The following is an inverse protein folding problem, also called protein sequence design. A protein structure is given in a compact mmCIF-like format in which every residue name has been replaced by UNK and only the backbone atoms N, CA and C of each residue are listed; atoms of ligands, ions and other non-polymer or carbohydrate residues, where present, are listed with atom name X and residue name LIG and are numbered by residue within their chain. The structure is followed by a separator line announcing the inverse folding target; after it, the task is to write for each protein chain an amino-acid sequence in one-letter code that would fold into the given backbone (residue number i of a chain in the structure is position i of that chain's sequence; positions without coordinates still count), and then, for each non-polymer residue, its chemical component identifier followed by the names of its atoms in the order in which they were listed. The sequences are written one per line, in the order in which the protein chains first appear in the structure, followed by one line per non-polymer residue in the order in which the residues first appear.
data_IF_034915282718
#
_entry.id   IF_034915282718
#
_cell.length_a   1.000
_cell.length_b   1.000
_cell.length_c   1.000
_cell.angle_alpha   90.00
_cell.angle_beta   90.00
_cell.angle_gamma   90.00
#
_symmetry.space_group_name_H-M   'P 1'
#
loop_
_entity.id
_entity.type
_entity.pdbx_description
1 polymer ?
#
# COMPACT_ATOMS: atom_id res chain seq x y z
N UNK A 1 -7.30 47.34 4.97
CA UNK A 1 -6.72 47.11 3.30
C UNK A 1 -7.45 47.90 2.59
N UNK A 2 -7.00 48.42 1.70
CA UNK A 2 -7.65 49.09 0.46
C UNK A 2 -8.67 48.09 -0.33
N UNK A 3 -9.90 48.72 -0.96
CA UNK A 3 -10.70 47.58 -1.89
C UNK A 3 -9.65 47.05 -3.29
N UNK A 4 -8.75 48.21 -3.71
CA UNK A 4 -8.11 47.66 -4.70
C UNK A 4 -7.15 45.97 -4.88
N UNK A 5 -6.18 46.20 -3.82
CA UNK A 5 -5.73 44.84 -3.91
C UNK A 5 -6.45 43.79 -3.72
N UNK A 6 -7.87 43.68 -2.65
CA UNK A 6 -8.67 42.63 -2.97
C UNK A 6 -9.51 42.44 -4.36
N UNK A 7 -9.45 43.37 -4.70
CA UNK A 7 -9.91 43.49 -6.25
C UNK A 7 -8.97 42.18 -7.08
N UNK A 8 -8.23 42.84 -7.14
CA UNK A 8 -6.65 42.03 -7.56
C UNK A 8 -6.58 40.60 -7.01
N UNK A 9 -6.51 40.63 -5.66
CA UNK A 9 -6.76 38.85 -5.22
C UNK A 9 -8.03 38.40 -5.67
N UNK A 10 -8.88 38.88 -5.86
CA UNK A 10 -10.05 38.02 -6.57
C UNK A 10 -10.21 37.67 -8.31
N UNK A 11 -8.67 37.70 -8.71
CA UNK A 11 -8.86 37.65 -10.41
C UNK A 11 -9.15 38.83 -11.26
N UNK A 12 -9.64 40.41 -11.00
CA UNK A 12 -10.16 41.16 -11.87
C UNK A 12 -8.55 41.59 -12.05
N UNK A 13 -8.77 42.13 -13.51
CA UNK A 13 -7.87 43.13 -14.35
C UNK A 13 -7.96 44.30 -13.12
N UNK A 14 -6.50 45.21 -13.46
CA UNK A 14 -6.24 46.40 -12.85
C UNK A 14 -7.11 47.30 -13.40
N UNK A 15 -7.18 47.05 -14.80
CA UNK A 15 -8.33 48.31 -15.59
C UNK A 15 -9.28 48.50 -15.10
N UNK A 16 -10.09 47.06 -15.03
CA UNK A 16 -11.47 47.03 -14.74
C UNK A 16 -11.67 47.91 -12.95
N UNK A 17 -11.23 48.10 -12.06
CA UNK A 17 -11.29 48.57 -10.89
C UNK A 17 -11.76 50.14 -11.32
N UNK A 18 -11.01 51.01 -12.16
CA UNK A 18 -11.62 52.42 -12.57
C UNK A 18 -13.01 52.39 -13.19
N UNK A 19 -12.86 51.50 -13.77
CA UNK A 19 -14.36 51.29 -14.78
C UNK A 19 -15.21 50.96 -13.98
N UNK A 20 -15.59 50.56 -12.62
CA UNK A 20 -16.63 50.53 -12.02
C UNK A 20 -16.59 51.41 -11.19
N UNK A 21 -17.81 51.71 -10.41
CA UNK A 21 -18.75 52.44 -9.28
C UNK A 21 -18.06 51.41 -8.27
N UNK A 22 -17.87 52.23 -6.91
CA UNK A 22 -17.52 51.67 -5.59
C UNK A 22 -18.47 50.26 -5.18
N UNK A 23 -19.78 50.69 -5.47
CA UNK A 23 -20.76 49.61 -5.27
C UNK A 23 -20.60 48.29 -5.95
N UNK A 24 -20.02 48.69 -7.33
CA UNK A 24 -20.44 47.52 -7.93
C UNK A 24 -18.99 46.75 -7.83
N UNK A 25 -17.75 47.36 -7.21
CA UNK A 25 -16.75 46.16 -6.85
C UNK A 25 -17.08 46.08 -5.37
N UNK A 26 -17.54 46.69 -4.60
CA UNK A 26 -18.24 45.90 -3.33
C UNK A 26 -19.38 44.75 -3.87
N UNK A 27 -19.88 44.54 -4.43
CA UNK A 27 -20.63 44.06 -4.88
C UNK A 27 -20.18 42.30 -5.50
N UNK A 28 -18.81 42.56 -6.29
CA UNK A 28 -18.34 41.70 -7.26
C UNK A 28 -17.35 40.83 -5.89
N UNK A 29 -16.89 41.85 -5.05
CA UNK A 29 -15.90 40.71 -3.53
C UNK A 29 -16.65 40.46 -2.78
N UNK A 30 -17.97 40.77 -2.90
CA UNK A 30 -19.10 39.84 -1.81
C UNK A 30 -19.51 38.68 -2.76
N UNK A 31 -19.10 39.00 -3.69
CA UNK A 31 -19.75 37.76 -5.17
C UNK A 31 -18.85 36.61 -4.61
N UNK A 32 -17.39 37.10 -5.22
CA UNK A 32 -16.00 36.32 -4.67
C UNK A 32 -16.00 35.72 -3.37
N UNK A 33 -16.30 36.56 -2.45
CA UNK A 33 -16.04 36.13 -1.07
C UNK A 33 -16.70 34.96 -0.41
N UNK A 34 -18.49 35.22 -1.24
CA UNK A 34 -18.96 34.06 -0.96
C UNK A 34 -19.11 32.13 -1.96
N UNK A 35 -18.43 32.90 -3.10
CA UNK A 35 -17.97 31.27 -3.87
C UNK A 35 -16.69 30.82 -3.00
N UNK A 36 -15.32 32.01 -2.25
CA UNK A 36 -14.79 31.21 -1.38
C UNK A 36 -14.73 30.62 -0.65
N UNK A 37 -15.99 31.04 0.09
CA UNK A 37 -16.37 30.33 1.49
C UNK A 37 -16.78 28.74 0.98
N UNK A 38 -18.08 28.78 0.11
CA UNK A 38 -18.35 27.73 -0.21
C UNK A 38 -17.45 26.55 -1.09
N UNK A 39 -16.40 26.98 -2.14
CA UNK A 39 -15.03 26.16 -2.05
C UNK A 39 -14.46 25.74 -0.55
N UNK A 40 -13.95 26.52 -0.10
CA UNK A 40 -13.54 25.92 1.81
C UNK A 40 -14.04 24.75 2.01
N UNK A 41 -15.74 25.05 2.27
CA UNK A 41 -16.46 24.34 3.20
C UNK A 41 -16.44 23.11 2.10
N UNK A 42 -16.70 23.10 0.68
CA UNK A 42 -16.39 21.98 0.22
C UNK A 42 -15.19 20.91 0.04
N UNK A 43 -14.39 21.49 0.02
CA UNK A 43 -13.03 21.51 -0.36
C UNK A 43 -12.63 20.48 1.68
N UNK A 44 -13.02 21.01 2.52
CA UNK A 44 -12.97 20.41 4.06
C UNK A 44 -13.78 19.65 4.53
N UNK A 45 -15.24 19.44 3.65
CA UNK A 45 -15.91 18.16 3.68
C UNK A 45 -15.21 17.31 2.79
N UNK A 46 -15.21 17.26 1.52
CA UNK A 46 -13.84 16.52 0.28
C UNK A 46 -12.51 15.60 1.33
N UNK A 47 -12.12 16.24 2.55
CA UNK A 47 -10.70 16.21 2.72
C UNK A 47 -11.45 15.35 4.09
N UNK A 48 -12.33 15.56 4.59
CA UNK A 48 -12.86 15.19 6.07
C UNK A 48 -13.44 13.89 5.58
N UNK A 49 -14.30 13.18 4.91
CA UNK A 49 -14.72 12.23 4.17
C UNK A 49 -13.60 11.42 3.98
N UNK A 50 -11.90 11.84 2.87
CA UNK A 50 -11.14 11.32 2.49
C UNK A 50 -9.91 11.22 3.92
N UNK A 51 -10.09 11.61 5.03
CA UNK A 51 -9.41 11.32 6.07
C UNK A 51 -10.21 10.19 7.02
N UNK A 52 -11.71 10.12 6.86
CA UNK A 52 -12.50 9.06 7.20
C UNK A 52 -12.29 7.14 6.69
N UNK A 53 -12.04 7.64 5.15
CA UNK A 53 -11.50 6.55 4.48
C UNK A 53 -10.79 5.89 4.41
N UNK A 54 -9.04 6.76 4.79
CA UNK A 54 -7.88 6.36 4.79
C UNK A 54 -7.78 5.50 6.52
N UNK A 55 -8.64 6.40 7.47
CA UNK A 55 -8.89 5.87 8.65
C UNK A 55 -9.03 4.34 8.66
N UNK A 56 -10.44 4.39 7.72
CA UNK A 56 -10.71 3.25 7.82
C UNK A 56 -10.63 1.98 7.22
N UNK A 57 -9.69 2.56 6.27
CA UNK A 57 -8.91 1.04 5.77
C UNK A 57 -7.72 1.10 6.28
N UNK A 58 -6.72 1.91 7.32
CA UNK A 58 -5.58 0.97 7.94
C UNK A 58 -6.69 0.30 9.14
N UNK A 59 -7.13 0.64 9.55
CA UNK A 59 -8.21 -0.18 10.72
C UNK A 59 -8.57 -1.62 9.89
N UNK A 60 -9.12 -2.08 8.59
CA UNK A 60 -9.44 -3.11 8.13
C UNK A 60 -7.68 -3.67 7.20
N UNK A 61 -6.61 -2.48 7.24
CA UNK A 61 -5.38 -3.92 7.00
C UNK A 61 -4.60 -3.95 8.46
N UNK A 62 -5.13 -3.23 10.07
CA UNK A 62 -4.54 -3.74 10.80
C UNK A 62 -5.58 -4.92 11.60
N UNK A 63 -6.66 -5.47 10.91
CA UNK A 63 -7.56 -6.19 11.13
C UNK A 63 -6.79 -7.88 10.15
N UNK A 64 -6.45 -7.08 9.09
CA UNK A 64 -5.97 -8.40 8.28
C UNK A 64 -4.59 -8.66 8.91
N UNK A 65 -4.15 -7.55 8.90
CA UNK A 65 -1.88 -7.85 9.43
C UNK A 65 -2.31 -8.75 11.06
N UNK A 66 -3.14 -8.27 11.94
CA UNK A 66 -3.47 -8.99 13.01
C UNK A 66 -3.85 -10.57 13.02
N UNK A 67 -4.99 -10.81 12.01
CA UNK A 67 -5.22 -12.09 11.36
C UNK A 67 -3.70 -12.92 10.91
N UNK A 68 -2.68 -12.17 10.09
CA UNK A 68 -1.87 -13.04 10.27
C UNK A 68 -0.62 -12.88 11.31
N UNK A 69 -0.65 -12.60 12.35
CA UNK A 69 0.53 -12.65 13.49
C UNK A 69 -0.49 -13.81 14.93
N UNK A 70 -2.08 -13.69 14.50
CA UNK A 70 -2.82 -14.47 15.13
C UNK A 70 -3.55 -15.61 14.65
N UNK A 71 -3.31 -16.79 14.05
CA UNK A 71 -5.17 -16.99 13.91
C UNK A 71 -6.07 -17.02 14.39
N UNK A 72 -6.16 -16.80 15.76
CA UNK A 72 -7.16 -16.20 16.74
C UNK A 72 -8.17 -15.11 15.75
N UNK A 73 -7.58 -14.11 15.79
CA UNK A 73 -7.98 -13.05 15.47
C UNK A 73 -8.90 -13.62 13.84
N UNK A 74 -10.31 -13.27 13.61
CA UNK A 74 -11.37 -13.16 12.90
C UNK A 74 -10.71 -11.52 11.78
N UNK A 75 -10.77 -12.02 10.91
CA UNK A 75 -10.99 -11.45 9.69
C UNK A 75 -12.29 -10.71 9.59
N UNK A 76 -12.12 -9.08 9.97
CA UNK A 76 -14.05 -8.67 9.45
C UNK A 76 -14.04 -7.86 8.71
N UNK A 77 -15.45 -8.41 7.86
CA UNK A 77 -15.39 -8.04 6.31
C UNK A 77 -16.27 -6.54 6.47
N UNK A 78 -16.11 -5.76 5.31
CA UNK A 78 -16.82 -4.24 5.26
C UNK A 78 -18.55 -4.85 5.05
N UNK A 79 -18.97 -5.58 5.39
CA UNK A 79 -20.57 -5.93 5.66
C UNK A 79 -20.84 -6.00 6.94
N UNK A 80 -19.86 -6.23 8.11
CA UNK A 80 -19.94 -6.31 9.82
C UNK A 80 -19.63 -4.32 9.89
N UNK A 81 -18.31 -3.62 8.76
CA UNK A 81 -18.46 -2.63 9.34
C UNK A 81 -19.53 -1.17 9.23
N UNK A 82 -20.34 -1.93 8.46
CA UNK A 82 -21.21 -0.94 7.19
C UNK A 82 -22.60 -2.20 6.89
N UNK A 83 -23.40 -2.78 7.44
CA UNK A 83 -24.24 -3.92 7.44
C UNK A 83 -24.82 -3.05 6.34
N UNK A 84 -25.28 -1.48 6.33
CA UNK A 84 -27.00 -0.69 6.11
C UNK A 84 -26.56 -0.72 4.28
N UNK A 85 -24.88 -1.00 4.10
CA UNK A 85 -24.53 -0.78 2.79
C UNK A 85 -24.72 -2.10 2.16
N UNK A 86 -23.86 -2.89 2.74
CA UNK A 86 -23.65 -4.13 2.12
C UNK A 86 -24.62 -5.39 2.61
N UNK A 87 -25.29 -5.41 3.57
CA UNK A 87 -26.02 -6.23 4.64
C UNK A 87 -26.93 -7.17 3.46
N UNK A 88 -27.21 -7.04 2.14
CA UNK A 88 -28.32 -7.30 1.12
C UNK A 88 -27.83 -8.34 0.00
N UNK A 89 -26.39 -7.89 -0.28
CA UNK A 89 -25.67 -8.36 -1.06
C UNK A 89 -25.52 -10.14 -0.59
N UNK A 90 -25.64 -11.04 -0.91
CA UNK A 90 -25.42 -12.57 -1.60
C UNK A 90 -23.65 -12.88 -1.12
N UNK A 91 -23.40 -13.22 0.08
CA UNK A 91 -21.84 -13.58 -0.13
C UNK A 91 -21.02 -14.50 -1.60
N UNK A 92 -20.39 -13.84 -2.30
CA UNK A 92 -20.10 -13.97 -3.41
C UNK A 92 -18.14 -14.16 -3.44
N UNK A 93 -18.08 -13.49 -2.46
CA UNK A 93 -16.05 -13.23 -1.83
C UNK A 93 -15.91 -14.13 -0.81
N UNK A 94 -15.12 -15.16 -0.59
CA UNK A 94 -14.74 -15.99 -0.41
C UNK A 94 -13.43 -15.74 -0.06
N UNK A 95 -13.15 -14.49 1.09
CA UNK A 95 -11.75 -14.04 1.44
C UNK A 95 -10.88 -15.02 2.38
N UNK A 96 -11.86 -15.94 3.31
CA UNK A 96 -12.05 -16.72 3.89
C UNK A 96 -11.55 -18.06 3.59
N UNK A 97 -12.39 -18.90 2.53
CA UNK A 97 -11.96 -20.24 1.81
C UNK A 97 -10.53 -20.66 1.52
N UNK A 98 -9.78 -19.69 1.32
CA UNK A 98 -8.00 -19.54 1.37
C UNK A 98 -7.70 -20.21 2.16
N UNK A 99 -8.25 -20.89 3.43
CA UNK A 99 -7.53 -21.08 4.56
C UNK A 99 -7.88 -22.57 4.39
N UNK A 100 -9.67 -22.75 4.55
CA UNK A 100 -10.06 -24.26 4.76
C UNK A 100 -10.01 -25.84 3.85
N UNK A 101 -9.79 -24.55 2.30
CA UNK A 101 -9.00 -25.98 1.35
C UNK A 101 -7.68 -25.89 1.88
N UNK A 102 -7.39 -27.30 2.45
CA UNK A 102 -5.91 -27.81 1.82
C UNK A 102 -5.16 -27.69 0.43
N UNK A 103 -5.71 -26.74 -0.14
CA UNK A 103 -5.32 -26.44 -1.33
C UNK A 103 -4.28 -26.23 -1.43
N UNK A 104 -3.02 -27.39 -1.87
CA UNK A 104 -2.03 -27.05 -2.90
C UNK A 104 -2.11 -26.09 -3.95
N UNK A 105 -2.38 -24.32 -3.73
CA UNK A 105 -2.10 -23.39 -5.15
C UNK A 105 -1.49 -24.06 -5.99
N UNK A 106 -1.66 -24.96 -6.75
CA UNK A 106 -1.05 -25.38 -7.70
C UNK A 106 -0.60 -24.14 -8.36
N UNK A 107 0.53 -23.71 -8.41
CA UNK A 107 1.39 -21.96 -9.36
C UNK A 107 0.66 -22.63 -10.84
N UNK A 108 0.40 -21.01 -11.53
CA UNK A 108 0.44 -21.68 -12.47
C UNK A 108 1.73 -22.17 -13.22
N UNK A 109 2.08 -23.50 -14.06
CA UNK A 109 3.31 -24.09 -14.51
C UNK A 109 4.33 -22.72 -14.99
N UNK A 110 3.89 -21.38 -15.46
CA UNK A 110 4.83 -20.30 -15.07
C UNK A 110 5.01 -19.95 -13.52
N UNK A 111 4.73 -19.83 -13.02
CA UNK A 111 5.16 -19.61 -11.46
C UNK A 111 5.85 -20.66 -11.04
N UNK A 112 5.58 -22.12 -11.15
CA UNK A 112 6.65 -23.09 -10.75
C UNK A 112 7.94 -22.83 -11.62
N UNK A 113 8.18 -22.55 -12.48
CA UNK A 113 9.28 -22.21 -13.48
C UNK A 113 10.24 -21.50 -12.79
N UNK A 114 9.17 -20.60 -12.42
CA UNK A 114 9.78 -19.22 -11.87
C UNK A 114 10.63 -19.41 -11.06
N UNK A 115 9.94 -19.97 -9.74
CA UNK A 115 10.00 -20.48 -8.11
C UNK A 115 11.03 -21.28 -8.41
N UNK A 116 11.22 -22.15 -9.43
CA UNK A 116 12.30 -23.43 -9.43
C UNK A 116 13.29 -22.62 -10.22
N UNK A 117 13.90 -21.48 -10.61
CA UNK A 117 14.96 -20.56 -11.11
C UNK A 117 15.62 -20.06 -10.03
N UNK A 118 14.50 -19.07 -9.36
CA UNK A 118 14.82 -18.22 -8.21
C UNK A 118 15.45 -19.23 -7.04
N UNK A 119 15.00 -20.94 -6.71
CA UNK A 119 15.58 -21.27 -5.63
C UNK A 119 16.51 -21.96 -6.40
N UNK A 120 16.99 -22.42 -7.36
CA UNK A 120 18.61 -22.83 -8.14
C UNK A 120 19.50 -21.49 -8.25
N UNK A 121 19.00 -20.11 -8.30
CA UNK A 121 19.70 -19.07 -8.73
C UNK A 121 20.11 -18.89 -6.94
N UNK A 122 19.09 -19.16 -6.06
CA UNK A 122 19.66 -18.60 -4.41
C UNK A 122 20.17 -19.52 -3.90
N UNK A 123 20.31 -21.10 -4.36
CA UNK A 123 20.84 -21.91 -3.96
C UNK A 123 22.61 -21.66 -4.69
N UNK A 124 22.73 -21.25 -5.76
CA UNK A 124 23.92 -21.04 -6.32
C UNK A 124 24.74 -19.95 -5.44
N UNK A 125 23.73 -18.75 -5.54
CA UNK A 125 24.23 -17.60 -4.85
C UNK A 125 24.85 -17.85 -3.21
N UNK A 126 24.33 -18.58 -2.27
CA UNK A 126 24.26 -19.01 -0.83
C UNK A 126 25.47 -20.22 -1.39
N UNK A 127 25.89 -21.08 -1.96
CA UNK A 127 26.99 -21.85 -2.22
C UNK A 127 28.67 -21.24 -2.71
N UNK A 128 28.56 -19.97 -4.17
CA UNK A 128 29.97 -19.25 -3.96
C UNK A 128 29.76 -17.87 -2.59
N UNK A 129 28.62 -17.73 -2.14
CA UNK A 129 29.44 -16.95 -0.75
C UNK A 129 29.99 -17.74 -0.08
N UNK A 130 29.45 -18.78 0.15
CA UNK A 130 29.93 -19.98 1.05
C UNK A 130 31.40 -20.04 0.88
N UNK A 131 31.94 -20.31 -0.68
CA UNK A 131 32.89 -20.86 -1.11
C UNK A 131 33.89 -19.52 -1.05
N UNK A 132 33.48 -18.63 -1.61
CA UNK A 132 34.10 -17.31 -0.92
C UNK A 132 34.85 -16.77 0.42
N UNK A 133 33.58 -16.88 1.36
CA UNK A 133 33.66 -16.81 2.93
C UNK A 133 34.73 -18.24 3.31
N UNK A 134 34.75 -19.12 3.03
CA UNK A 134 35.70 -20.18 3.05
C UNK A 134 37.62 -20.07 2.23
N UNK A 135 37.16 -19.61 1.16
CA UNK A 135 38.93 -19.04 0.86
C UNK A 135 38.85 -18.13 1.63
N UNK A 136 38.65 -16.94 2.25
CA UNK A 136 38.69 -15.60 2.88
C UNK A 136 39.18 -15.60 4.49
N UNK A 137 38.73 -17.02 4.71
CA UNK A 137 38.64 -17.84 6.18
C UNK A 137 40.38 -18.50 6.54
N UNK A 138 40.99 -18.95 4.84
CA UNK A 138 42.39 -19.69 4.82
C UNK A 138 42.28 -21.16 5.18
N UNK A 139 39.95 -21.88 4.62
CA UNK A 139 40.32 -22.89 5.15
C UNK A 139 40.65 -23.62 3.75
N UNK A 140 41.94 -23.53 2.71
CA UNK A 140 41.96 -24.55 1.65
C UNK A 140 43.29 -25.26 2.24
N UNK A 141 43.10 -26.37 3.02
CA UNK A 141 43.37 -27.84 2.59
C UNK A 141 43.32 -28.35 4.07
N UNK A 142 42.33 -29.28 4.35
CA UNK A 142 42.54 -30.79 4.83
C UNK A 142 41.45 -31.85 4.44
N UNK A 143 41.43 -31.49 3.05
CA UNK A 143 40.47 -32.96 2.23
C UNK A 143 41.27 -33.92 1.20
N UNK A 144 42.11 -34.33 1.45
CA UNK A 144 42.71 -35.33 0.57
C UNK A 144 44.20 -35.99 0.85
N UNK A 145 44.33 -37.24 0.78
CA UNK A 145 45.33 -38.24 1.05
C UNK A 145 44.62 -39.02 2.37
N UNK A 146 44.49 -40.35 2.87
CA UNK A 146 45.02 -41.44 2.16
C UNK A 146 44.30 -42.38 1.54
N UNK A 147 44.19 -43.11 0.28
CA UNK A 147 43.74 -44.24 0.03
C UNK A 147 44.17 -45.64 0.65
N UNK A 148 43.92 -45.97 1.74
CA UNK A 148 44.39 -47.50 2.58
C UNK A 148 43.81 -48.30 2.29
N UNK A 149 44.15 -49.50 1.13
CA UNK A 149 43.68 -50.47 1.24
C UNK A 149 42.83 -51.11 1.94
N UNK A 150 42.10 -52.28 0.80
CA UNK A 150 40.69 -52.88 1.71
C UNK A 150 42.00 -54.50 2.13
N UNK A 151 41.33 -54.95 2.90
CA UNK A 151 41.48 -56.37 3.62
C UNK A 151 40.49 -56.71 4.48
N UNK A 152 39.80 -58.19 3.64
CA UNK A 152 38.63 -58.80 4.69
C UNK A 152 39.11 -59.21 5.87
N UNK A 153 37.92 -60.00 6.18
CA UNK A 153 37.72 -60.97 7.43
C UNK A 153 38.90 -60.80 8.71
N UNK A 154 38.17 -60.65 10.12
CA UNK A 154 37.59 -62.10 10.78
C UNK A 154 36.66 -61.63 12.15
#
# INVERSE_FOLDING_TARGET
MGLYPVFLDAGYGPEYFWELSFGEVSDLLESYARRKEHEQKKREAELKDQIMLLFNQALQIGNVVGRLMDNKVAIRLPKEYYPELFGNEEEKTNFTEQEDAGDKRKLSPEMELHKARMDDFIFRHNMAMRERLAKERGEENSGRNDAGTAASNH
#
